data_IF_923687530703
#
_entry.id   IF_923687530703
#
_cell.length_a   1.000
_cell.length_b   1.000
_cell.length_c   1.000
_cell.angle_alpha   90.00
_cell.angle_beta   90.00
_cell.angle_gamma   90.00
#
_symmetry.space_group_name_H-M   'P 1'
#
loop_
_entity.id
_entity.type
_entity.pdbx_description
1 polymer ?
#
# COMPACT_ATOMS: atom_id res chain seq x y z
N UNK A 1 -6.62 -14.60 -34.34
CA UNK A 1 -6.79 -12.78 -34.24
C UNK A 1 -6.59 -12.95 -32.48
N UNK A 2 -5.67 -12.43 -31.96
CA UNK A 2 -5.75 -12.03 -30.62
C UNK A 2 -6.39 -10.62 -30.54
N UNK A 3 -7.47 -10.32 -30.15
CA UNK A 3 -7.72 -8.98 -29.24
C UNK A 3 -6.68 -7.91 -28.87
N UNK A 4 -6.42 -7.28 -29.40
CA UNK A 4 -5.15 -5.86 -28.75
C UNK A 4 -6.17 -5.68 -27.63
N UNK A 5 -6.41 -6.34 -26.31
CA UNK A 5 -6.74 -5.46 -25.33
C UNK A 5 -5.97 -4.06 -25.38
N UNK A 6 -6.37 -3.03 -25.13
CA UNK A 6 -6.25 -1.66 -24.84
C UNK A 6 -5.60 -1.75 -23.54
N UNK A 7 -4.68 -1.21 -23.32
CA UNK A 7 -4.19 -1.54 -21.91
C UNK A 7 -4.74 -0.22 -21.63
N UNK A 8 -5.07 -0.15 -20.67
CA UNK A 8 -5.81 1.25 -19.97
C UNK A 8 -5.39 1.47 -18.37
N UNK A 9 -5.14 2.70 -18.23
CA UNK A 9 -4.61 2.91 -17.42
C UNK A 9 -4.88 3.00 -15.95
N UNK A 10 -4.11 2.29 -14.62
CA UNK A 10 -4.91 2.02 -13.60
C UNK A 10 -5.67 2.95 -13.13
N UNK A 11 -6.77 2.82 -11.92
CA UNK A 11 -7.55 3.36 -11.22
C UNK A 11 -7.52 4.64 -10.94
N UNK A 12 -7.97 5.77 -10.55
CA UNK A 12 -7.61 7.02 -10.00
C UNK A 12 -7.12 6.86 -8.62
N UNK A 13 -7.25 5.97 -7.63
CA UNK A 13 -6.91 5.83 -6.23
C UNK A 13 -5.24 5.26 -6.34
N UNK A 14 -4.83 4.35 -7.42
CA UNK A 14 -3.12 4.15 -7.16
C UNK A 14 -2.97 5.14 -8.50
N UNK A 15 -3.24 5.73 -9.07
CA UNK A 15 -2.53 7.17 -9.46
C UNK A 15 -2.79 8.68 -8.38
N UNK A 16 -3.48 8.75 -7.97
CA UNK A 16 -3.37 9.67 -6.73
C UNK A 16 -2.78 9.26 -5.59
N UNK A 17 -2.61 8.08 -5.39
CA UNK A 17 -1.30 7.19 -4.20
C UNK A 17 -0.27 8.32 -4.51
N UNK A 18 0.05 7.96 -5.34
CA UNK A 18 1.55 7.56 -6.55
C UNK A 18 1.93 9.78 -6.36
N UNK A 19 0.85 9.75 -6.88
CA UNK A 19 1.11 11.55 -7.24
C UNK A 19 1.25 12.38 -5.61
N UNK A 20 0.37 11.77 -4.55
CA UNK A 20 0.54 12.25 -2.92
C UNK A 20 2.12 12.19 -3.03
N UNK A 21 2.72 10.95 -3.24
CA UNK A 21 4.36 10.79 -2.60
C UNK A 21 5.11 11.55 -3.53
N UNK A 22 4.72 11.92 -4.61
CA UNK A 22 5.50 12.93 -5.52
C UNK A 22 5.49 14.04 -5.32
N UNK A 23 4.62 14.68 -4.91
CA UNK A 23 3.97 16.37 -4.46
C UNK A 23 4.44 16.53 -2.95
N UNK A 24 4.43 15.19 -1.73
CA UNK A 24 6.05 15.72 -1.02
C UNK A 24 7.08 15.84 -1.43
N UNK A 25 7.75 15.46 -2.24
CA UNK A 25 8.68 15.90 -2.84
C UNK A 25 9.01 17.42 -3.52
N UNK A 26 7.91 17.65 -3.76
CA UNK A 26 7.59 18.68 -4.63
C UNK A 26 7.56 19.96 -3.82
N UNK A 27 6.57 20.05 -2.44
CA UNK A 27 6.06 20.62 -1.99
C UNK A 27 6.12 21.20 -0.78
N UNK A 28 6.55 19.95 -0.20
CA UNK A 28 7.07 20.14 1.55
C UNK A 28 8.31 20.22 1.66
N UNK A 29 8.56 20.78 2.89
CA UNK A 29 10.06 20.70 3.45
C UNK A 29 11.27 19.49 3.87
N UNK A 30 12.54 19.85 3.29
CA UNK A 30 12.96 18.71 3.79
C UNK A 30 13.90 18.55 5.40
N UNK A 31 13.99 17.51 5.58
CA UNK A 31 14.15 16.55 5.00
C UNK A 31 13.06 15.63 4.74
N UNK A 32 12.88 15.04 3.45
CA UNK A 32 11.87 14.32 2.84
C UNK A 32 11.71 12.86 3.71
N UNK A 33 10.11 12.89 3.83
CA UNK A 33 9.90 11.15 5.04
C UNK A 33 10.11 10.19 3.63
N UNK A 34 9.70 10.29 2.24
CA UNK A 34 10.28 9.50 1.21
C UNK A 34 10.16 10.62 -0.04
N UNK A 35 11.42 10.05 -0.40
CA UNK A 35 11.84 10.63 -2.06
C UNK A 35 11.28 9.73 -2.73
N UNK A 36 9.91 10.13 -3.78
CA UNK A 36 9.47 9.17 -4.61
C UNK A 36 8.97 9.65 -5.51
N UNK A 37 9.16 10.13 -6.35
CA UNK A 37 8.74 10.56 -7.85
C UNK A 37 9.16 9.98 -9.34
N UNK A 38 9.17 8.26 -8.77
CA UNK A 38 9.26 7.76 -9.81
C UNK A 38 7.66 7.38 -10.59
N UNK A 39 6.54 7.51 -9.27
CA UNK A 39 4.79 7.05 -10.03
C UNK A 39 4.48 8.47 -10.91
N UNK A 40 5.23 9.77 -10.36
CA UNK A 40 5.13 10.64 -11.16
C UNK A 40 5.58 10.54 -13.14
N UNK A 41 6.59 9.98 -13.10
CA UNK A 41 7.21 10.12 -14.56
C UNK A 41 6.33 8.07 -15.22
N UNK A 42 5.94 7.48 -13.98
CA UNK A 42 4.98 6.42 -14.69
C UNK A 42 3.63 7.31 -14.92
N UNK A 43 3.31 8.25 -13.77
CA UNK A 43 1.80 8.81 -14.76
C UNK A 43 2.32 9.39 -15.81
N UNK A 44 3.16 10.54 -16.25
CA UNK A 44 3.50 11.35 -16.91
C UNK A 44 1.98 12.26 -16.94
N UNK A 45 1.54 13.35 -16.05
CA UNK A 45 0.51 13.70 -15.94
C UNK A 45 0.69 15.27 -16.83
N UNK A 46 -0.47 15.74 -16.74
CA UNK A 46 -0.18 17.30 -17.56
C UNK A 46 0.26 18.00 -16.43
N UNK A 47 1.47 18.99 -16.95
CA UNK A 47 1.90 19.69 -16.05
C UNK A 47 1.70 20.75 -14.75
N UNK A 48 -0.31 20.75 -14.97
CA UNK A 48 -0.96 21.96 -14.15
C UNK A 48 -1.50 20.39 -13.09
N UNK A 49 -1.04 19.19 -12.97
CA UNK A 49 -1.64 18.26 -12.05
C UNK A 49 -1.59 18.39 -10.94
N UNK A 50 -0.61 19.12 -10.20
CA UNK A 50 -0.65 20.18 -8.61
C UNK A 50 -2.17 20.74 -8.85
N UNK A 51 -3.06 20.98 -9.41
CA UNK A 51 -4.19 22.37 -9.44
C UNK A 51 -5.29 21.28 -9.25
N UNK A 52 -5.08 20.10 -9.94
CA UNK A 52 -6.31 19.35 -9.28
C UNK A 52 -7.17 19.22 -8.40
N UNK A 53 -8.55 18.95 -7.54
CA UNK A 53 -8.62 19.33 -6.86
C UNK A 53 -8.38 18.04 -5.97
N UNK A 54 -8.00 16.64 -6.05
CA UNK A 54 -8.16 15.73 -5.15
C UNK A 54 -6.38 16.24 -5.34
N UNK A 55 -5.44 17.08 -5.44
CA UNK A 55 -4.28 17.24 -4.99
C UNK A 55 -4.18 18.57 -3.80
N UNK A 56 -5.25 19.17 -3.91
CA UNK A 56 -5.62 20.63 -2.96
C UNK A 56 -5.90 20.04 -1.51
N UNK A 57 -5.54 21.39 -0.78
CA UNK A 57 -6.17 20.26 1.07
C UNK A 57 -5.45 19.42 1.41
N UNK A 58 -4.87 18.27 0.44
CA UNK A 58 -4.62 17.06 0.98
C UNK A 58 -3.09 16.71 1.98
N UNK A 59 -3.02 18.08 2.55
CA UNK A 59 -1.41 17.78 3.25
C UNK A 59 -1.65 16.64 4.42
N UNK A 60 -2.55 16.30 5.21
CA UNK A 60 -2.36 15.96 6.13
C UNK A 60 -2.67 14.25 5.46
N UNK A 61 -3.57 13.89 4.10
CA UNK A 61 -3.51 12.71 3.32
C UNK A 61 -2.27 12.18 3.38
N UNK A 62 -1.55 13.42 2.28
CA UNK A 62 -0.47 13.20 1.88
C UNK A 62 1.16 12.36 2.78
N UNK A 63 0.78 13.04 3.85
CA UNK A 63 1.67 13.19 5.28
C UNK A 63 1.41 11.75 5.63
N UNK A 64 -0.05 11.21 5.67
CA UNK A 64 0.07 9.87 5.90
C UNK A 64 -0.01 9.03 4.69
N UNK A 65 0.24 8.98 3.83
CA UNK A 65 0.65 7.99 2.42
C UNK A 65 2.33 8.22 2.07
N UNK A 66 3.12 8.93 2.64
CA UNK A 66 4.25 9.32 2.65
C UNK A 66 4.57 8.38 3.92
N UNK A 67 4.36 8.83 5.40
CA UNK A 67 4.57 7.76 6.11
C UNK A 67 4.47 6.11 6.48
N UNK A 68 2.93 6.06 6.26
CA UNK A 68 2.67 4.64 6.00
C UNK A 68 3.94 4.02 4.53
N UNK A 69 4.17 4.81 4.06
CA UNK A 69 4.86 3.80 2.62
C UNK A 69 6.34 3.77 3.13
N UNK A 70 6.76 4.93 4.29
CA UNK A 70 8.17 5.12 4.72
C UNK A 70 8.35 3.76 5.83
N UNK A 71 7.06 3.36 6.90
CA UNK A 71 7.02 2.78 7.42
C UNK A 71 7.25 1.07 7.20
N UNK A 72 6.66 0.88 6.04
CA UNK A 72 6.54 -0.70 5.08
C UNK A 72 8.31 -0.02 4.57
N UNK A 73 8.90 0.36 4.22
CA UNK A 73 10.27 0.43 3.87
C UNK A 73 11.09 0.35 4.90
N UNK A 74 10.72 0.79 6.21
CA UNK A 74 12.16 0.72 7.37
C UNK A 74 11.64 -1.01 7.79
N UNK A 75 10.25 -1.34 7.77
CA UNK A 75 10.61 -2.74 8.17
C UNK A 75 10.73 -3.62 6.84
N UNK A 76 10.73 -3.38 5.91
CA UNK A 76 11.38 -4.39 4.97
C UNK A 76 12.93 -4.57 5.18
N UNK A 77 13.67 -3.41 5.53
CA UNK A 77 14.97 -3.38 5.50
C UNK A 77 15.46 -4.09 6.95
N UNK A 78 14.78 -3.91 7.84
CA UNK A 78 14.73 -4.51 9.04
C UNK A 78 14.66 -6.19 8.89
N UNK A 79 13.93 -6.68 8.56
CA UNK A 79 13.28 -8.15 8.74
C UNK A 79 14.64 -8.53 7.34
N UNK A 80 14.83 -7.96 6.35
CA UNK A 80 15.47 -8.16 5.30
C UNK A 80 17.09 -8.06 6.31
N UNK A 81 17.61 -7.56 7.03
CA UNK A 81 18.62 -7.84 7.75
C UNK A 81 18.92 -8.97 8.92
N UNK A 82 17.54 -9.70 9.19
CA UNK A 82 16.86 -10.84 10.18
C UNK A 82 17.05 -11.99 8.95
N UNK A 83 17.42 -11.56 7.22
CA UNK A 83 17.21 -13.10 6.94
C UNK A 83 15.91 -13.16 5.94
N UNK A 84 15.11 -12.57 6.15
CA UNK A 84 13.64 -12.51 5.12
C UNK A 84 13.88 -12.27 3.95
N UNK A 85 13.95 -13.09 3.29
CA UNK A 85 13.89 -12.81 1.35
C UNK A 85 12.60 -12.66 0.85
N UNK A 86 11.87 -12.84 0.61
CA UNK A 86 10.26 -12.49 0.58
C UNK A 86 9.33 -11.38 0.80
N UNK A 87 8.61 -10.92 -0.04
CA UNK A 87 7.91 -9.29 0.08
C UNK A 87 6.46 -9.42 -1.09
N UNK A 88 5.44 -9.66 -0.30
CA UNK A 88 4.52 -9.56 -1.05
C UNK A 88 3.97 -8.54 -1.03
N UNK A 89 3.15 -8.06 -2.03
CA UNK A 89 2.19 -6.62 -1.58
C UNK A 89 0.72 -6.81 -2.51
N UNK A 90 -0.07 -6.91 -1.67
CA UNK A 90 -1.21 -7.13 -1.80
C UNK A 90 -1.75 -5.41 -2.04
N UNK A 91 -2.27 -5.48 -3.23
CA UNK A 91 -2.78 -3.87 -3.91
C UNK A 91 -1.58 -2.90 -4.35
N UNK A 92 -0.83 -3.49 -4.87
CA UNK A 92 0.68 -3.26 -4.70
C UNK A 92 0.21 -1.90 -6.19
N UNK A 93 -0.81 -1.61 -6.84
CA UNK A 93 -0.96 -0.36 -7.80
C UNK A 93 -0.10 0.15 -8.45
N UNK A 94 0.38 1.38 -8.48
CA UNK A 94 2.17 1.90 -8.65
C UNK A 94 3.01 2.09 -7.35
N UNK A 95 3.32 0.99 -6.82
CA UNK A 95 4.32 1.13 -5.50
C UNK A 95 5.50 0.77 -6.52
N UNK A 96 6.93 1.48 -5.97
CA UNK A 96 8.37 2.38 -6.36
C UNK A 96 9.16 1.53 -5.72
N UNK A 97 8.68 1.00 -4.18
CA UNK A 97 9.82 0.46 -3.97
C UNK A 97 10.96 -0.63 -4.84
N UNK A 98 10.63 -1.22 -5.42
CA UNK A 98 11.69 -1.99 -6.16
C UNK A 98 12.76 -1.84 -7.40
N UNK A 99 12.14 -0.10 -8.02
CA UNK A 99 12.55 1.19 -8.33
C UNK A 99 13.58 1.70 -7.22
N UNK A 100 12.91 2.16 -6.31
CA UNK A 100 13.67 3.38 -5.45
C UNK A 100 14.78 2.64 -4.68
N UNK A 101 14.58 1.13 -4.27
CA UNK A 101 15.43 0.78 -3.53
C UNK A 101 15.94 -0.79 -3.97
N UNK A 102 16.90 -0.23 -5.03
CA UNK A 102 17.53 -1.53 -5.90
C UNK A 102 18.52 -1.80 -4.74
N UNK A 103 19.33 -1.41 -3.96
CA UNK A 103 19.95 -2.33 -3.38
C UNK A 103 19.93 -3.51 -1.82
N UNK A 104 18.43 -2.95 -1.64
CA UNK A 104 17.69 -3.75 -0.99
C UNK A 104 16.80 -5.44 -1.61
N UNK A 105 15.96 -4.40 -2.67
CA UNK A 105 15.00 -5.08 -3.26
C UNK A 105 15.77 -6.32 -4.39
N UNK A 106 16.97 -6.03 -4.76
CA UNK A 106 17.96 -7.29 -5.22
C UNK A 106 17.98 -8.74 -4.36
N UNK A 107 17.74 -8.31 -2.58
CA UNK A 107 18.41 -9.02 -2.00
C UNK A 107 17.11 -10.04 -2.23
N UNK A 108 15.41 -9.87 -2.78
CA UNK A 108 14.53 -10.05 -2.07
C UNK A 108 13.80 -10.70 -2.85
N UNK A 109 13.09 -11.72 -3.00
CA UNK A 109 11.94 -11.99 -4.34
C UNK A 109 10.72 -11.57 -4.01
N UNK A 110 10.48 -10.34 -4.82
CA UNK A 110 9.20 -9.59 -4.45
C UNK A 110 7.59 -9.47 -5.61
N UNK A 111 6.66 -9.91 -5.22
CA UNK A 111 5.81 -10.19 -5.78
C UNK A 111 4.46 -9.14 -5.25
N UNK A 112 4.02 -8.27 -6.67
CA UNK A 112 3.41 -7.53 -6.37
C UNK A 112 2.01 -7.93 -7.43
N UNK A 113 0.54 -7.97 -5.97
CA UNK A 113 0.08 -8.35 -7.17
C UNK A 113 -1.31 -7.64 -6.63
N UNK A 114 -2.03 -7.35 -7.91
CA UNK A 114 -2.99 -6.20 -8.53
C UNK A 114 -3.77 -6.70 -9.04
N UNK A 115 -4.78 -6.09 -9.98
CA UNK A 115 -5.60 -6.03 -10.68
C UNK A 115 -4.81 -6.66 -11.86
N UNK A 116 -5.36 -7.31 -12.96
CA UNK A 116 -4.25 -7.78 -14.50
C UNK A 116 -3.55 -6.03 -15.07
N UNK A 117 -4.86 -5.41 -15.67
CA UNK A 117 -4.94 -4.19 -16.10
C UNK A 117 -4.09 -3.11 -15.53
N UNK A 118 -4.06 -2.93 -14.26
CA UNK A 118 -2.90 -1.74 -13.55
C UNK A 118 -1.67 -2.63 -13.54
N UNK A 119 -1.28 -4.02 -13.66
CA UNK A 119 0.19 -4.80 -13.69
C UNK A 119 0.39 -4.80 -14.79
N UNK A 120 -0.25 -4.61 -15.85
CA UNK A 120 0.33 -4.58 -17.13
C UNK A 120 0.64 -3.22 -17.33
N UNK A 121 -0.35 -2.44 -17.19
CA UNK A 121 -0.29 -0.90 -17.44
C UNK A 121 1.62 -0.36 -17.16
N UNK A 122 1.51 -0.70 -15.66
CA UNK A 122 2.86 -0.28 -14.76
C UNK A 122 4.01 -1.17 -15.20
N UNK A 123 3.89 -2.73 -15.93
CA UNK A 123 5.18 -3.39 -16.90
C UNK A 123 5.23 -2.45 -17.50
N UNK A 124 4.75 -2.41 -19.04
CA UNK A 124 4.75 -1.33 -20.03
C UNK A 124 5.82 -0.42 -19.58
N UNK A 125 4.83 0.78 -18.97
CA UNK A 125 5.15 1.95 -18.32
C UNK A 125 6.95 1.83 -17.40
N UNK A 126 7.05 0.98 -16.80
CA UNK A 126 8.42 0.65 -16.41
C UNK A 126 9.46 0.37 -17.16
N UNK A 127 9.18 -0.57 -18.61
CA UNK A 127 9.85 -1.00 -19.81
C UNK A 127 10.27 0.15 -20.38
N UNK A 128 9.15 1.44 -21.14
CA UNK A 128 9.47 2.81 -21.57
C UNK A 128 10.53 3.54 -21.11
N UNK A 129 10.37 3.43 -20.13
CA UNK A 129 10.94 4.22 -18.88
C UNK A 129 12.08 3.81 -18.25
N UNK A 130 13.01 2.35 -18.82
CA UNK A 130 14.38 2.23 -18.69
C UNK A 130 14.61 1.25 -17.45
N UNK A 131 13.56 1.41 -16.80
CA UNK A 131 13.85 0.52 -15.70
C UNK A 131 13.99 -0.70 -15.68
N UNK A 132 12.76 -1.21 -16.92
CA UNK A 132 12.33 -3.14 -16.96
C UNK A 132 11.76 -3.26 -15.96
N UNK A 133 12.18 -4.51 -16.47
CA UNK A 133 11.50 -5.36 -14.91
C UNK A 133 12.42 -6.66 -14.62
N UNK A 134 13.18 -6.63 -13.38
CA UNK A 134 14.22 -7.09 -12.96
C UNK A 134 13.94 -8.92 -12.32
N UNK A 135 14.64 -9.30 -12.45
CA UNK A 135 14.01 -11.00 -12.07
C UNK A 135 14.08 -11.20 -10.58
N UNK A 136 13.98 -10.08 -9.65
CA UNK A 136 13.62 -10.54 -8.47
C UNK A 136 12.08 -10.02 -8.20
N UNK A 137 11.42 -8.89 -9.49
CA UNK A 137 10.24 -8.31 -9.41
C UNK A 137 9.34 -9.92 -10.27
N UNK A 138 8.31 -9.65 -9.55
CA UNK A 138 7.18 -11.03 -10.04
C UNK A 138 5.89 -10.51 -10.38
N UNK A 139 5.21 -9.96 -10.93
CA UNK A 139 3.97 -9.33 -11.32
C UNK A 139 2.64 -10.63 -11.25
N UNK A 140 2.05 -10.50 -10.04
CA UNK A 140 1.14 -12.10 -10.30
C UNK A 140 -0.58 -10.68 -10.33
N UNK A 141 -0.90 -11.22 -11.20
CA UNK A 141 -2.12 -10.42 -12.02
C UNK A 141 -3.26 -11.54 -11.42
N UNK A 142 -4.45 -10.65 -10.39
CA UNK A 142 -5.32 -11.20 -9.82
C UNK A 142 -6.66 -10.29 -10.08
N UNK A 143 -7.39 -11.01 -10.28
CA UNK A 143 -8.65 -10.56 -10.38
C UNK A 143 -9.57 -10.91 -9.07
N UNK A 144 -9.51 -10.21 -8.36
CA UNK A 144 -9.99 -10.59 -6.49
C UNK A 144 -11.38 -11.00 -6.51
N UNK A 145 -12.18 -11.04 -7.45
CA UNK A 145 -14.06 -11.35 -7.66
C UNK A 145 -13.59 -12.47 -7.98
N UNK A 146 -12.61 -13.15 -9.34
CA UNK A 146 -12.60 -14.40 -9.45
C UNK A 146 -11.94 -14.99 -9.63
N UNK A 147 -10.88 -14.97 -8.49
CA UNK A 147 -9.21 -15.70 -8.56
C UNK A 147 -8.94 -15.32 -7.00
N UNK A 148 -8.39 -16.85 -6.54
CA UNK A 148 -7.78 -16.48 -5.41
C UNK A 148 -6.15 -16.01 -5.33
N UNK A 149 -5.70 -14.85 -4.58
CA UNK A 149 -4.56 -14.36 -4.86
C UNK A 149 -3.64 -15.21 -4.49
N UNK A 150 -3.96 -16.15 -3.45
CA UNK A 150 -2.72 -17.17 -3.01
C UNK A 150 -2.93 -18.27 -3.88
N UNK A 151 -3.26 -18.73 -4.74
CA UNK A 151 -3.17 -19.49 -5.48
C UNK A 151 -2.04 -19.03 -7.15
N UNK A 152 -2.32 -17.99 -7.13
CA UNK A 152 -1.23 -17.02 -8.60
C UNK A 152 -0.34 -16.78 -7.47
N UNK A 153 0.04 -15.97 -6.54
CA UNK A 153 1.30 -15.95 -5.81
C UNK A 153 1.90 -17.84 -6.20
N UNK A 154 1.20 -18.31 -5.13
CA UNK A 154 2.14 -19.93 -5.70
C UNK A 154 2.58 -20.56 -6.65
N UNK A 155 1.57 -20.03 -7.74
CA UNK A 155 2.24 -20.54 -9.29
C UNK A 155 2.97 -19.28 -9.54
N UNK A 156 3.42 -18.26 -8.79
CA UNK A 156 4.72 -17.26 -9.51
C UNK A 156 5.32 -17.75 -8.79
N UNK A 157 5.72 -18.96 -7.85
CA UNK A 157 6.64 -19.23 -7.35
C UNK A 157 7.16 -19.14 -5.82
N UNK A 158 6.28 -18.13 -4.92
CA UNK A 158 6.62 -17.99 -4.04
C UNK A 158 6.87 -19.26 -2.76
N UNK A 159 6.81 -19.18 -2.11
CA UNK A 159 8.08 -20.71 -1.10
C UNK A 159 7.33 -19.98 -0.02
N UNK A 160 5.90 -20.77 0.27
CA UNK A 160 5.17 -20.82 1.27
C UNK A 160 6.02 -21.60 2.89
N UNK A 161 7.02 -22.17 2.80
CA UNK A 161 7.94 -22.52 3.80
C UNK A 161 8.86 -21.97 4.36
N UNK A 162 8.92 -20.61 3.92
CA UNK A 162 9.97 -19.60 4.05
C UNK A 162 9.00 -18.18 4.18
N UNK A 163 9.49 -17.77 5.70
CA UNK A 163 8.93 -16.49 6.24
C UNK A 163 9.07 -15.50 4.90
N UNK A 164 8.24 -14.30 5.12
CA UNK A 164 7.49 -13.32 4.12
C UNK A 164 7.13 -12.24 4.94
N UNK A 165 7.81 -11.04 4.43
CA UNK A 165 6.72 -9.71 4.70
C UNK A 165 5.77 -9.47 3.62
N UNK A 166 4.61 -9.11 4.11
CA UNK A 166 3.42 -8.72 4.02
C UNK A 166 2.80 -7.07 3.74
N UNK A 167 3.35 -6.89 2.95
CA UNK A 167 2.30 -4.95 3.48
C UNK A 167 1.27 -5.51 2.40
N UNK A 168 -0.10 -4.91 2.94
CA UNK A 168 -1.79 -4.82 2.78
C UNK A 168 -1.94 -3.49 2.91
N UNK A 169 -1.65 -2.35 1.92
CA UNK A 169 -1.91 -0.65 2.54
C UNK A 169 -2.89 -0.10 1.61
N UNK A 170 -4.12 0.85 2.12
CA UNK A 170 -5.27 1.67 1.44
C UNK A 170 -5.58 0.29 0.62
N UNK A 171 -6.27 -1.08 1.09
CA UNK A 171 -6.93 -2.53 0.21
C UNK A 171 -8.11 -1.73 1.22
N UNK A 172 -8.05 -2.61 2.38
CA UNK A 172 -9.37 -3.55 3.62
C UNK A 172 -10.09 -2.45 3.33
N UNK A 173 -10.21 -1.12 2.89
CA UNK A 173 -11.53 -0.05 2.81
C UNK A 173 -12.46 -0.60 1.69
N UNK A 174 -11.85 -1.41 0.85
CA UNK A 174 -12.54 -1.48 -0.08
C UNK A 174 -13.30 -3.19 0.11
N UNK A 175 -12.79 -4.19 0.80
CA UNK A 175 -13.07 -5.01 0.83
C UNK A 175 -14.45 -5.17 2.06
N UNK A 176 -14.91 -6.45 1.73
CA UNK A 176 -15.99 -6.58 3.10
C UNK A 176 -15.06 -7.74 4.06
N UNK A 177 -15.72 -7.51 5.03
CA UNK A 177 -15.04 -8.02 6.54
C UNK A 177 -14.70 -9.41 6.20
N UNK A 178 -15.47 -9.89 5.30
CA UNK A 178 -15.17 -11.62 5.63
C UNK A 178 -13.87 -12.03 4.41
N UNK A 179 -13.89 -10.97 3.16
CA UNK A 179 -12.71 -11.14 2.24
C UNK A 179 -11.37 -10.59 3.53
N UNK A 180 -11.63 -9.64 4.56
CA UNK A 180 -10.11 -9.41 5.24
C UNK A 180 -10.36 -10.27 6.02
N UNK A 181 -11.21 -10.79 6.91
CA UNK A 181 -11.20 -12.39 7.84
C UNK A 181 -10.21 -13.58 6.82
N UNK A 182 -10.18 -13.61 5.63
CA UNK A 182 -10.11 -14.78 4.92
C UNK A 182 -8.54 -14.43 4.54
N UNK A 183 -8.30 -13.45 4.02
CA UNK A 183 -7.41 -12.60 3.85
C UNK A 183 -6.35 -13.10 4.81
N UNK A 184 -6.72 -12.57 6.78
CA UNK A 184 -5.94 -12.52 7.32
C UNK A 184 -5.44 -14.10 7.61
N UNK A 185 -6.39 -15.04 7.64
CA UNK A 185 -6.38 -16.52 8.05
C UNK A 185 -5.37 -17.22 6.97
N UNK A 186 -5.19 -16.77 6.06
CA UNK A 186 -4.28 -16.88 4.98
C UNK A 186 -2.61 -16.84 5.26
N UNK A 187 -2.68 -15.59 5.61
CA UNK A 187 -1.40 -15.01 5.70
C UNK A 187 -1.00 -15.46 7.51
N UNK A 188 -1.89 -15.85 8.37
CA UNK A 188 -1.62 -16.58 9.23
C UNK A 188 -1.06 -17.88 9.05
N UNK A 189 -1.19 -18.54 8.10
CA UNK A 189 -0.92 -20.12 7.46
C UNK A 189 0.29 -20.39 6.80
N UNK A 190 1.33 -18.96 7.20
CA UNK A 190 2.78 -18.86 6.64
C UNK A 190 3.57 -19.29 7.43
N UNK A 191 4.91 -19.37 6.78
CA UNK A 191 5.91 -20.03 7.59
C UNK A 191 6.25 -19.00 8.96
N UNK A 192 6.42 -19.70 10.12
CA UNK A 192 6.74 -19.17 11.17
C UNK A 192 8.17 -17.56 11.11
N UNK A 193 7.68 -16.48 11.64
CA UNK A 193 8.27 -15.45 11.46
C UNK A 193 7.71 -14.66 10.27
N UNK A 194 6.61 -14.94 9.58
CA UNK A 194 6.29 -14.27 8.61
C UNK A 194 5.59 -12.86 9.20
N UNK A 195 5.97 -11.38 8.89
CA UNK A 195 5.22 -10.29 9.28
C UNK A 195 4.45 -9.49 8.21
N UNK A 196 3.06 -9.15 9.19
CA UNK A 196 1.88 -8.52 8.22
C UNK A 196 2.17 -7.57 8.98
N UNK A 197 1.95 -6.21 7.43
CA UNK A 197 1.47 -4.78 7.70
C UNK A 197 0.65 -4.43 6.54
N UNK A 198 -0.64 -4.50 7.68
CA UNK A 198 -1.64 -3.91 7.07
C UNK A 198 -2.45 -2.75 7.49
N UNK A 199 -2.62 -1.72 6.52
CA UNK A 199 -3.55 -0.79 7.10
C UNK A 199 -4.85 -0.90 7.04
N UNK A 200 -5.67 -0.58 8.05
CA UNK A 200 -7.19 -0.25 8.05
C UNK A 200 -7.48 0.67 8.39
N UNK A 201 -8.57 1.29 8.31
CA UNK A 201 -9.78 2.80 8.38
C UNK A 201 -10.42 2.58 9.55
N UNK A 202 -10.53 3.70 10.95
CA UNK A 202 -11.12 3.41 11.90
C UNK A 202 -12.63 4.02 11.42
N UNK A 203 -13.32 3.95 12.18
CA UNK A 203 -15.06 4.05 12.23
C UNK A 203 -15.33 6.04 12.72
N UNK A 204 -15.69 6.47 11.72
CA UNK A 204 -15.88 8.30 11.95
C UNK A 204 -15.74 8.45 13.36
N UNK A 205 -16.76 7.93 14.41
CA UNK A 205 -16.29 8.53 15.85
C UNK A 205 -15.00 8.15 16.45
N UNK A 206 -13.84 7.35 15.73
CA UNK A 206 -12.82 7.63 16.47
C UNK A 206 -11.49 8.54 15.78
N UNK A 207 -12.28 9.14 14.39
CA UNK A 207 -11.44 10.20 14.34
C UNK A 207 -11.22 11.30 14.99
N UNK A 208 -9.90 12.05 14.55
CA UNK A 208 -9.74 13.19 14.91
C UNK A 208 -10.65 14.41 14.72
N UNK A 209 -11.40 15.28 14.90
CA UNK A 209 -12.25 16.08 15.09
C UNK A 209 -11.97 17.05 13.53
N UNK A 210 -10.70 16.86 12.99
CA UNK A 210 -10.27 18.35 12.16
C UNK A 210 -10.35 16.83 10.75
N UNK A 211 -9.79 15.56 10.61
CA UNK A 211 -10.10 14.58 10.13
C UNK A 211 -11.45 14.48 9.28
N UNK A 212 -12.55 14.29 10.26
CA UNK A 212 -13.45 14.25 9.94
C UNK A 212 -14.48 15.02 8.29
N UNK A 213 -14.59 15.73 8.42
CA UNK A 213 -14.74 16.61 7.18
C UNK A 213 -13.88 15.65 5.82
N UNK A 214 -12.14 15.63 5.96
CA UNK A 214 -11.95 15.21 4.90
C UNK A 214 -11.87 13.68 4.63
N UNK A 215 -12.45 12.70 5.83
CA UNK A 215 -12.87 11.65 5.62
C UNK A 215 -14.01 11.56 4.66
N UNK A 216 -15.08 12.53 5.47
CA UNK A 216 -16.61 12.62 4.14
C UNK A 216 -16.42 12.32 2.85
N UNK A 217 -15.54 13.85 2.78
CA UNK A 217 -15.20 13.48 0.97
C UNK A 217 -14.40 12.68 0.61
N UNK A 218 -13.37 12.07 1.31
CA UNK A 218 -12.67 10.71 0.43
C UNK A 218 -13.82 9.88 0.40
N UNK A 219 -15.21 9.50 1.11
CA UNK A 219 -15.79 8.80 1.12
C UNK A 219 -16.95 8.69 -0.07
N UNK A 220 -17.38 10.14 -0.28
CA UNK A 220 -18.26 10.59 -1.06
C UNK A 220 -17.54 10.17 -2.16
N UNK A 221 -16.22 10.72 -2.47
CA UNK A 221 -15.66 10.81 -3.78
C UNK A 221 -15.39 9.42 -4.58
N UNK A 222 -15.44 8.35 -3.28
CA UNK A 222 -15.07 6.99 -3.55
C UNK A 222 -16.37 6.21 -4.31
N UNK A 223 -17.34 6.67 -3.01
CA UNK A 223 -18.68 6.12 -3.81
C UNK A 223 -19.28 6.60 -5.23
N UNK A 224 -19.20 8.04 -5.68
CA UNK A 224 -19.26 8.65 -6.90
C UNK A 224 -18.63 8.14 -7.81
N UNK A 225 -16.87 7.15 -7.62
CA UNK A 225 -16.46 6.65 -8.27
C UNK A 225 -16.35 5.01 -8.63
N UNK A 226 -17.90 4.81 -8.10
CA UNK A 226 -18.00 3.22 -8.05
C UNK A 226 -17.14 2.36 -6.91
N UNK A 227 -16.10 2.89 -6.25
CA UNK A 227 -15.12 1.80 -5.15
C UNK A 227 -15.65 2.48 -3.49
N UNK A 228 -17.12 2.18 -3.60
CA UNK A 228 -17.27 2.46 -1.71
C UNK A 228 -16.09 2.11 -0.76
N UNK A 229 -16.11 3.01 0.17
CA UNK A 229 -15.57 2.39 1.59
C UNK A 229 -16.70 1.29 2.36
N UNK A 230 -16.30 0.52 2.27
CA UNK A 230 -17.30 -0.52 2.96
C UNK A 230 -16.63 -1.38 4.28
N UNK A 231 -15.40 -1.39 4.39
CA UNK A 231 -15.04 -1.87 6.32
C UNK A 231 -14.47 -0.97 6.77
N UNK A 232 -14.70 -0.66 8.18
CA UNK A 232 -13.96 0.00 9.27
C UNK A 232 -14.15 -0.89 10.18
N UNK A 233 -12.98 -0.60 10.88
CA UNK A 233 -12.68 -1.26 12.63
C UNK A 233 -12.29 -0.73 13.32
N UNK A 234 -12.28 -0.88 14.46
CA UNK A 234 -11.84 -0.28 15.68
C UNK A 234 -10.84 -0.92 16.06
N UNK A 235 -9.44 -0.62 17.00
CA UNK A 235 -8.09 -1.50 17.05
C UNK A 235 -8.96 -2.77 17.84
N UNK A 236 -9.53 -2.32 18.46
CA UNK A 236 -9.77 -4.05 19.31
C UNK A 236 -10.61 -5.15 18.36
N UNK A 237 -11.73 -4.95 17.48
CA UNK A 237 -12.01 -5.46 16.44
C UNK A 237 -10.89 -6.05 15.44
N UNK A 238 -10.38 -5.20 14.80
CA UNK A 238 -8.63 -6.09 14.42
C UNK A 238 -7.63 -6.75 14.61
N UNK A 239 -7.82 -6.20 16.25
CA UNK A 239 -6.60 -6.87 16.95
C UNK A 239 -7.44 -8.58 17.39
N UNK A 240 -8.84 -8.86 17.46
CA UNK A 240 -9.56 -9.81 17.40
C UNK A 240 -9.53 -10.81 16.33
N UNK A 241 -9.54 -10.23 15.20
CA UNK A 241 -9.67 -10.62 14.00
C UNK A 241 -8.63 -11.42 13.92
N UNK A 242 -7.07 -10.94 14.08
CA UNK A 242 -5.94 -11.26 13.72
C UNK A 242 -5.80 -12.28 14.60
N UNK A 243 -6.19 -12.28 16.25
CA UNK A 243 -6.30 -13.56 16.92
C UNK A 243 -6.92 -14.87 16.38
N UNK A 244 -8.42 -14.46 16.02
CA UNK A 244 -8.68 -15.53 15.13
C UNK A 244 -8.30 -16.65 14.48
N UNK A 245 -7.66 -14.90 13.20
CA UNK A 245 -6.84 -15.81 12.25
C UNK A 245 -5.51 -16.63 12.39
N UNK A 246 -5.16 -16.88 14.12
CA UNK A 246 -4.28 -17.19 13.89
C UNK A 246 -2.66 -16.95 14.27
N UNK A 247 -2.72 -15.14 14.53
CA UNK A 247 -1.09 -14.81 14.57
C UNK A 247 -0.91 -14.90 15.72
N UNK A 248 0.06 -15.20 16.49
CA UNK A 248 1.00 -14.87 17.51
C UNK A 248 1.14 -13.67 17.89
N UNK A 249 1.53 -13.12 17.12
CA UNK A 249 1.75 -11.63 18.01
C UNK A 249 0.73 -10.67 16.86
N UNK A 250 0.39 -9.63 17.98
CA UNK A 250 -0.29 -8.72 16.91
C UNK A 250 -0.98 -7.34 17.68
N UNK A 251 -0.79 -6.10 17.28
CA UNK A 251 -0.06 -5.07 17.42
C UNK A 251 -1.04 -3.58 16.72
N UNK A 252 -1.36 -2.75 16.95
CA UNK A 252 -2.16 -1.41 15.86
C UNK A 252 -0.57 -0.40 16.45
N UNK A 253 -0.35 0.08 14.99
CA UNK A 253 0.80 1.50 15.14
C UNK A 253 -0.35 2.32 14.45
N UNK A 254 -1.02 3.36 15.62
CA UNK A 254 -1.37 4.66 15.28
C UNK A 254 -0.35 5.44 14.72
N UNK A 255 -1.22 6.01 13.88
CA UNK A 255 -0.98 7.59 13.31
C UNK A 255 0.15 8.54 14.31
N UNK A 256 -0.19 8.66 15.46
CA UNK A 256 0.86 9.13 16.82
C UNK A 256 2.10 8.04 16.51
N UNK A 257 2.17 6.91 16.83
CA UNK A 257 3.43 6.03 16.84
C UNK A 257 4.12 6.84 15.56
N UNK A 258 3.66 6.57 14.23
CA UNK A 258 4.34 7.46 12.77
C UNK A 258 4.86 8.73 13.04
N UNK A 259 4.18 9.65 14.41
CA UNK A 259 4.74 10.90 14.39
C UNK A 259 6.54 11.05 14.58
N UNK A 260 7.19 10.15 14.87
CA UNK A 260 8.74 9.89 14.77
C UNK A 260 9.08 10.26 13.66
N UNK A 261 8.62 10.20 12.49
CA UNK A 261 8.78 10.28 11.07
C UNK A 261 8.83 12.41 10.83
N UNK A 262 8.12 12.90 11.61
CA UNK A 262 7.80 14.28 11.39
C UNK A 262 8.46 14.78 12.46
N UNK A 263 9.34 14.73 13.26
CA UNK A 263 9.99 14.91 14.43
C UNK A 263 11.13 16.36 13.62
N UNK A 264 11.30 17.20 14.15
CA UNK A 264 12.02 18.83 13.17
C UNK A 264 11.62 19.37 12.27
N UNK A 265 10.28 19.11 12.24
CA UNK A 265 10.29 19.74 10.54
C UNK A 265 9.44 20.66 11.05
N UNK A 266 9.37 21.93 10.62
CA UNK A 266 9.08 22.97 10.69
C UNK A 266 7.50 23.60 9.64
N UNK A 267 7.40 23.01 8.90
CA UNK A 267 6.15 22.99 8.29
C UNK A 267 5.02 22.53 8.85
N UNK A 268 4.64 21.70 9.75
CA UNK A 268 4.07 21.49 10.47
C UNK A 268 3.20 20.23 9.51
N UNK A 269 3.66 19.31 8.98
CA UNK A 269 3.19 18.20 8.32
C UNK A 269 3.10 17.61 9.24
N UNK A 270 1.71 16.67 8.97
CA UNK A 270 1.44 15.43 10.32
C UNK A 270 0.42 14.66 9.56
N UNK A 271 0.29 13.37 9.39
CA UNK A 271 -0.43 12.40 9.11
C UNK A 271 -1.90 12.52 9.72
N UNK A 272 -3.05 12.35 9.18
CA UNK A 272 -4.16 12.05 9.34
C UNK A 272 -4.68 11.00 10.24
N UNK A 273 -5.41 11.07 11.20
CA UNK A 273 -5.66 9.59 12.04
C UNK A 273 -6.72 8.60 11.59
N UNK A 274 -7.17 8.35 10.32
CA UNK A 274 -7.76 7.96 9.97
C UNK A 274 -7.18 5.90 9.73
N UNK A 275 -5.95 6.42 8.98
CA UNK A 275 -5.31 4.93 8.98
C UNK A 275 -4.73 4.64 9.57
N UNK A 276 -4.83 3.01 10.32
CA UNK A 276 -3.86 2.65 11.35
C UNK A 276 -3.10 1.51 11.02
N UNK A 277 -1.76 1.09 11.40
CA UNK A 277 -1.58 -0.52 10.87
C UNK A 277 -2.15 -1.02 12.00
N UNK A 278 -2.22 -2.25 11.36
CA UNK A 278 -2.20 -3.49 11.88
C UNK A 278 -0.91 -4.47 11.24
N UNK A 279 0.27 -4.60 12.87
CA UNK A 279 1.14 -5.44 12.46
C UNK A 279 1.19 -6.84 13.73
N UNK A 280 1.23 -7.71 12.64
CA UNK A 280 1.04 -9.12 13.54
C UNK A 280 2.35 -9.94 12.27
N UNK A 281 2.34 -11.09 13.61
CA UNK A 281 3.68 -12.19 13.02
C UNK A 281 3.04 -13.24 12.97
N UNK A 282 3.55 -14.19 12.40
CA UNK A 282 2.59 -15.49 12.51
C UNK A 282 3.76 -16.66 13.63
#
# INVERSE_FOLDING_TARGET
>A
MEENKKITAPDNTAVRTALWRALHVQVDEKPYILEDEIGLKLIAPPDDWQQLPEMKFTKRLRASIVARARFIEDLIIEQSKKGIGQYIILGAGLDTFAQRRPDIASKLRIYEIDQPNTLAWKQQRLIELGFGVPEYLHFVPVNFETSSWWEQLLKAGFDSNKPAVIACTGVTLYLTKDAISSTLHQIASLAPGSTLAMTFYLPMQLLDEEDKHIHEIGEKGARAAGTPFVSFFSPNEILDAAREAGFKEAKTISTKEMEQYFINRTDNLLPASGEVFLLATT
#
